data_IF_616183337801
#
_entry.id   IF_616183337801
#
_cell.length_a   1.000
_cell.length_b   1.000
_cell.length_c   1.000
_cell.angle_alpha   90.00
_cell.angle_beta   90.00
_cell.angle_gamma   90.00
#
_symmetry.space_group_name_H-M   'P 1'
#
loop_
_entity.id
_entity.type
_entity.pdbx_description
1 polymer ?
#
# COMPACT_ATOMS: atom_id res chain seq x y z
N UNK A 1 26.81 -2.03 -3.58
CA UNK A 1 25.69 -0.75 -3.58
C UNK A 1 24.72 -1.88 -3.23
N UNK A 2 24.75 -3.36 -3.25
CA UNK A 2 23.38 -4.51 -3.30
C UNK A 2 23.30 -4.95 -1.72
N UNK A 3 23.80 -4.26 -0.48
CA UNK A 3 23.16 -4.51 0.66
C UNK A 3 22.90 -3.79 1.88
N UNK A 4 22.88 -2.53 1.48
CA UNK A 4 21.83 -1.47 1.75
C UNK A 4 20.31 -1.48 2.00
N UNK A 5 20.01 -2.32 0.80
CA UNK A 5 18.78 -2.15 0.83
C UNK A 5 18.06 -3.39 1.64
N UNK A 6 18.92 -4.09 1.65
CA UNK A 6 18.26 -5.50 2.83
C UNK A 6 18.42 -5.15 4.22
N UNK A 7 19.35 -4.17 4.46
CA UNK A 7 19.02 -3.68 5.87
C UNK A 7 17.90 -2.90 6.16
N UNK A 8 17.92 -2.38 5.13
CA UNK A 8 16.28 -1.12 5.20
C UNK A 8 15.48 -1.96 5.46
N UNK A 9 15.13 -3.37 4.69
CA UNK A 9 14.08 -3.87 5.30
C UNK A 9 13.99 -4.64 6.40
N UNK A 10 15.29 -5.18 7.18
CA UNK A 10 15.31 -5.43 8.55
C UNK A 10 14.99 -4.75 9.56
N UNK A 11 15.61 -3.23 9.17
CA UNK A 11 15.25 -1.95 9.89
C UNK A 11 13.59 -2.16 10.14
N UNK A 12 12.89 -2.66 9.10
CA UNK A 12 11.23 -1.75 9.11
C UNK A 12 10.84 -3.38 9.68
N UNK A 13 11.48 -4.80 9.62
CA UNK A 13 11.14 -5.56 10.26
C UNK A 13 11.02 -5.37 11.78
N UNK A 14 12.21 -5.35 12.21
CA UNK A 14 12.52 -4.78 13.43
C UNK A 14 11.33 -3.87 14.31
N UNK A 15 11.26 -2.69 13.55
CA UNK A 15 9.92 -1.40 13.79
C UNK A 15 9.03 -2.33 13.96
N UNK A 16 8.25 -2.77 13.09
CA UNK A 16 7.15 -4.00 13.17
C UNK A 16 7.01 -4.69 13.98
N UNK A 17 8.18 -5.46 14.41
CA UNK A 17 8.37 -6.30 16.01
C UNK A 17 7.98 -5.61 17.05
N UNK A 18 9.05 -4.31 17.07
CA UNK A 18 8.81 -3.39 18.01
C UNK A 18 6.84 -3.08 18.48
N UNK A 19 6.36 -2.66 17.19
CA UNK A 19 5.10 -1.84 16.97
C UNK A 19 4.00 -3.68 17.55
N UNK A 20 4.61 -4.56 16.92
CA UNK A 20 3.81 -5.85 17.28
C UNK A 20 4.22 -5.67 18.99
N UNK A 21 5.40 -5.93 19.71
CA UNK A 21 5.46 -5.68 21.31
C UNK A 21 4.72 -4.39 21.84
N UNK A 22 5.01 -3.71 21.30
CA UNK A 22 3.95 -2.25 21.72
C UNK A 22 2.77 -2.71 21.44
N UNK A 23 1.89 -3.38 20.44
CA UNK A 23 0.24 -3.87 20.71
C UNK A 23 0.32 -5.11 21.52
N UNK A 24 1.00 -5.84 21.73
CA UNK A 24 1.01 -6.97 22.53
C UNK A 24 1.18 -6.35 23.96
N UNK A 25 1.79 -5.23 24.77
CA UNK A 25 1.87 -4.82 25.78
C UNK A 25 0.59 -3.63 25.94
N UNK A 26 0.23 -3.53 24.89
CA UNK A 26 -1.42 -2.61 24.96
C UNK A 26 -2.54 -3.37 25.18
N UNK A 27 -2.18 -4.40 24.25
CA UNK A 27 -3.87 -5.48 24.31
C UNK A 27 -3.41 -6.09 25.95
N UNK A 28 -2.21 -6.40 26.51
CA UNK A 28 -2.12 -7.18 28.02
C UNK A 28 -2.56 -6.48 28.71
N UNK A 29 -2.30 -4.48 28.65
CA UNK A 29 -3.06 -3.64 29.69
C UNK A 29 -4.54 -3.62 29.27
N UNK A 30 -5.29 -4.11 28.15
CA UNK A 30 -6.64 -3.76 27.39
C UNK A 30 -7.23 -5.30 28.49
N UNK A 31 -6.21 -6.38 28.61
CA UNK A 31 -6.77 -7.54 29.22
C UNK A 31 -6.81 -7.75 30.28
N UNK A 32 -5.84 -6.94 31.09
CA UNK A 32 -6.06 -6.79 32.58
C UNK A 32 -7.32 -5.74 32.79
N UNK A 33 -7.61 -5.15 31.81
CA UNK A 33 -8.78 -3.66 32.32
C UNK A 33 -10.13 -4.64 31.70
N UNK A 34 -9.68 -5.62 30.94
CA UNK A 34 -11.12 -5.92 31.09
C UNK A 34 -11.36 -7.39 32.25
N UNK A 35 -10.26 -7.79 32.95
CA UNK A 35 -10.71 -8.64 34.00
C UNK A 35 -11.13 -8.50 35.17
N UNK A 36 -11.29 -6.95 35.87
CA UNK A 36 -11.90 -6.48 36.53
C UNK A 36 -12.99 -6.12 36.41
N UNK A 37 -14.01 -6.35 37.09
CA UNK A 37 -15.68 -5.99 37.38
C UNK A 37 -15.84 -5.22 38.40
N UNK A 38 -14.51 -4.22 38.58
CA UNK A 38 -14.81 -3.09 39.22
C UNK A 38 -13.62 -2.09 38.06
N UNK A 39 -14.57 -1.23 37.45
CA UNK A 39 -13.84 0.36 36.62
C UNK A 39 -12.53 0.72 38.09
N UNK A 40 -11.57 0.69 37.54
CA UNK A 40 -10.60 1.54 38.70
C UNK A 40 -10.66 2.43 39.11
N UNK A 41 -11.27 3.09 40.13
CA UNK A 41 -11.89 4.57 40.19
C UNK A 41 -10.28 5.43 40.57
N UNK A 42 -9.79 6.25 39.66
CA UNK A 42 -8.56 6.51 39.95
C UNK A 42 -9.15 7.94 40.33
N UNK A 43 -8.53 8.77 42.14
CA UNK A 43 -8.71 9.47 42.54
C UNK A 43 -8.78 10.89 42.01
N UNK A 44 -9.45 11.92 42.17
CA UNK A 44 -9.00 12.83 41.42
C UNK A 44 -8.08 13.09 41.83
N UNK A 45 -6.55 13.53 41.24
CA UNK A 45 -5.58 14.08 41.33
C UNK A 45 -5.39 15.71 40.91
N UNK A 46 -4.71 16.52 41.75
CA UNK A 46 -4.33 17.85 41.00
C UNK A 46 -4.05 17.80 39.40
N UNK A 47 -2.75 16.98 39.31
CA UNK A 47 -2.28 16.28 37.89
C UNK A 47 -3.62 16.00 37.08
N UNK A 48 -4.40 15.16 37.62
CA UNK A 48 -5.43 14.75 36.41
C UNK A 48 -6.56 16.24 36.10
N UNK A 49 -6.39 17.24 37.17
CA UNK A 49 -7.24 18.55 37.07
C UNK A 49 -6.74 19.26 36.37
N UNK A 50 -5.44 19.32 36.42
CA UNK A 50 -4.24 19.95 35.58
C UNK A 50 -4.22 20.15 33.62
N UNK A 51 -4.81 17.84 33.67
CA UNK A 51 -4.55 17.66 32.61
C UNK A 51 -6.13 18.13 31.87
N UNK A 52 -7.08 17.96 32.67
CA UNK A 52 -8.17 18.17 31.83
C UNK A 52 -8.32 19.61 32.21
N UNK A 53 -8.06 20.70 32.41
CA UNK A 53 -8.14 22.01 31.68
C UNK A 53 -7.05 22.65 30.87
N UNK A 54 -5.99 21.56 30.67
CA UNK A 54 -5.14 21.78 29.34
C UNK A 54 -6.07 21.55 28.32
N UNK A 55 -6.99 20.35 28.23
CA UNK A 55 -8.08 19.44 27.31
C UNK A 55 -8.66 20.31 26.86
N UNK A 56 -9.66 21.18 27.91
CA UNK A 56 -10.38 22.29 27.46
C UNK A 56 -9.70 23.35 27.03
N UNK A 57 -8.56 23.88 27.50
CA UNK A 57 -8.15 25.05 26.68
C UNK A 57 -7.99 24.52 25.37
N UNK A 58 -7.41 23.97 24.83
CA UNK A 58 -6.96 23.42 23.73
C UNK A 58 -8.48 22.56 22.44
N UNK A 59 -8.88 21.85 22.88
CA UNK A 59 -10.16 21.57 22.57
C UNK A 59 -11.76 22.60 22.82
N UNK A 60 -11.80 23.45 23.49
CA UNK A 60 -12.45 23.97 23.51
C UNK A 60 -12.28 25.47 22.88
N UNK A 61 -11.63 26.45 23.40
CA UNK A 61 -10.68 27.85 23.08
C UNK A 61 -10.21 27.67 22.05
N UNK A 62 -9.10 26.99 22.06
CA UNK A 62 -8.22 26.19 20.85
C UNK A 62 -9.24 26.36 19.55
N UNK A 63 -10.07 25.10 19.73
CA UNK A 63 -11.39 25.12 18.54
C UNK A 63 -12.12 25.93 17.95
N UNK A 64 -12.42 27.28 19.34
CA UNK A 64 -12.82 28.53 18.79
C UNK A 64 -11.82 29.50 18.32
N UNK A 65 -10.69 29.74 18.44
CA UNK A 65 -10.00 30.76 17.77
C UNK A 65 -9.35 30.11 16.77
N UNK A 66 -9.25 28.61 16.22
CA UNK A 66 -9.01 28.37 15.30
C UNK A 66 -10.04 28.55 13.94
N UNK A 67 -11.17 28.55 14.61
CA UNK A 67 -12.60 28.83 13.52
C UNK A 67 -12.61 29.88 13.40
N UNK A 68 -12.41 30.87 14.22
CA UNK A 68 -11.78 31.92 14.25
C UNK A 68 -11.03 32.95 13.10
N UNK A 69 -10.01 32.19 13.13
CA UNK A 69 -8.93 32.30 12.21
C UNK A 69 -9.43 31.96 11.16
N UNK A 70 -10.08 30.89 10.64
CA UNK A 70 -10.60 29.84 9.39
C UNK A 70 -11.55 31.07 8.75
N UNK A 71 -12.66 31.67 9.31
CA UNK A 71 -13.78 32.34 9.01
C UNK A 71 -13.59 33.46 8.25
N UNK A 72 -12.22 34.05 9.27
CA UNK A 72 -11.85 35.44 8.51
C UNK A 72 -11.31 35.19 7.66
N UNK A 73 -10.41 34.31 6.79
CA UNK A 73 -10.16 33.88 5.69
C UNK A 73 -10.40 33.03 4.93
N UNK A 74 -11.79 32.91 5.28
CA UNK A 74 -12.84 31.99 3.75
C UNK A 74 -13.98 32.71 4.85
N UNK A 75 -15.00 33.61 4.64
CA UNK A 75 -16.35 33.74 5.26
C UNK A 75 -17.57 32.45 4.94
N UNK A 76 -17.86 32.19 5.89
CA UNK A 76 -19.07 31.04 6.36
C UNK A 76 -19.76 31.46 4.91
N UNK A 77 -20.31 32.35 4.35
CA UNK A 77 -21.32 32.69 3.35
C UNK A 77 -20.37 31.89 2.09
N UNK A 78 -19.19 32.43 1.89
CA UNK A 78 -18.66 31.89 0.50
C UNK A 78 -17.80 30.52 0.83
N UNK A 79 -18.32 29.81 1.81
CA UNK A 79 -17.28 27.94 2.18
C UNK A 79 -17.65 28.10 1.30
N UNK A 80 -18.89 27.52 0.63
CA UNK A 80 -19.17 26.19 -0.44
C UNK A 80 -19.00 26.94 -1.73
N UNK A 81 -18.73 27.79 -1.86
CA UNK A 81 -18.18 28.33 -3.18
C UNK A 81 -16.42 28.08 -3.15
N UNK A 82 -15.45 28.43 -1.49
CA UNK A 82 -14.47 28.24 -1.67
C UNK A 82 -14.07 26.59 -2.00
N UNK A 83 -14.46 25.71 -1.21
CA UNK A 83 -14.43 24.34 -1.22
C UNK A 83 -14.66 23.76 -2.79
N UNK A 84 -15.33 24.73 -3.23
CA UNK A 84 -15.49 23.72 -4.82
C UNK A 84 -14.90 24.15 -5.51
N UNK A 85 -14.16 25.47 -5.99
CA UNK A 85 -12.79 26.28 -6.48
C UNK A 85 -11.72 25.21 -6.24
N UNK A 86 -10.94 25.95 -7.63
CA UNK A 86 -10.06 25.17 -8.01
C UNK A 86 -8.98 26.65 -7.98
N UNK A 87 -7.61 25.93 -6.86
CA UNK A 87 -6.94 24.84 -6.45
C UNK A 87 -7.56 23.76 -5.40
N UNK A 88 -8.33 24.72 -4.31
CA UNK A 88 -8.58 23.95 -2.88
C UNK A 88 -9.40 22.96 -3.24
N UNK A 89 -10.62 22.71 -3.66
CA UNK A 89 -11.16 21.46 -4.22
C UNK A 89 -9.69 20.06 -4.79
N UNK A 90 -9.30 20.14 -5.63
CA UNK A 90 -8.22 19.68 -6.24
C UNK A 90 -7.07 19.65 -4.65
N UNK A 91 -6.54 20.30 -3.73
CA UNK A 91 -6.37 20.03 -2.48
C UNK A 91 -6.72 18.72 -1.80
N UNK A 92 -8.32 18.68 -1.61
CA UNK A 92 -9.17 18.83 -0.40
C UNK A 92 -9.08 17.02 -1.07
N UNK A 93 -9.13 16.79 -2.05
CA UNK A 93 -9.49 16.00 -3.48
C UNK A 93 -8.34 14.76 -3.13
N UNK A 94 -6.98 15.33 -2.93
CA UNK A 94 -5.49 14.67 -2.42
C UNK A 94 -5.41 14.25 -1.05
N UNK A 95 -6.07 15.37 -0.20
CA UNK A 95 -5.82 15.10 0.94
C UNK A 95 -6.45 14.06 1.13
N UNK A 96 -7.73 13.99 0.91
CA UNK A 96 -8.79 12.58 1.18
C UNK A 96 -8.18 11.22 0.66
N UNK A 97 -7.89 11.49 -0.72
CA UNK A 97 -6.93 10.29 -1.46
C UNK A 97 -5.74 9.86 -0.12
N UNK A 98 -4.96 10.56 0.42
CA UNK A 98 -4.05 10.55 0.91
C UNK A 98 -4.31 9.96 2.26
N UNK A 99 -5.52 9.46 2.85
CA UNK A 99 -6.14 9.78 3.85
C UNK A 99 -6.11 10.65 5.28
N UNK A 100 -5.62 11.75 4.87
CA UNK A 100 -5.46 12.95 5.73
C UNK A 100 -6.89 13.27 6.48
N UNK A 101 -7.72 13.20 4.87
CA UNK A 101 -9.48 13.37 5.77
C UNK A 101 -10.13 12.38 5.40
N UNK A 102 -10.39 11.71 6.77
CA UNK A 102 -11.48 11.15 6.96
C UNK A 102 -12.54 11.19 6.15
N UNK A 103 -13.87 9.61 6.14
CA UNK A 103 -14.85 9.98 5.60
C UNK A 103 -15.72 10.57 6.42
N UNK A 104 -15.56 10.82 7.70
CA UNK A 104 -16.58 11.66 8.65
C UNK A 104 -16.16 13.20 7.91
N UNK A 105 -15.29 13.91 8.11
CA UNK A 105 -14.59 15.25 8.12
C UNK A 105 -15.02 15.34 6.28
N UNK A 106 -15.05 14.43 5.48
CA UNK A 106 -15.48 14.50 4.10
C UNK A 106 -16.80 14.77 3.97
N UNK A 107 -17.91 14.21 4.57
CA UNK A 107 -18.96 14.40 4.77
C UNK A 107 -19.17 15.72 5.43
N UNK A 108 -18.99 16.13 6.34
CA UNK A 108 -18.94 17.50 6.88
C UNK A 108 -18.60 18.97 5.23
N UNK A 109 -17.69 18.74 4.83
CA UNK A 109 -17.22 19.51 3.44
C UNK A 109 -17.99 19.15 2.27
N UNK A 110 -18.02 17.74 1.88
CA UNK A 110 -19.19 17.20 0.55
C UNK A 110 -20.25 16.95 1.10
N UNK A 111 -21.89 17.06 1.97
CA UNK A 111 -22.95 16.74 2.35
C UNK A 111 -23.48 15.61 1.62
N UNK A 112 -23.92 14.54 1.27
CA UNK A 112 -24.53 13.34 0.26
C UNK A 112 -25.78 14.69 -0.10
N UNK A 113 -26.24 15.36 0.90
CA UNK A 113 -27.33 16.19 0.24
C UNK A 113 -27.09 17.19 0.52
N UNK A 114 -27.49 18.39 -0.83
CA UNK A 114 -26.92 19.75 -0.97
C UNK A 114 -27.28 20.42 0.54
N UNK A 115 -26.81 20.48 1.03
CA UNK A 115 -26.90 21.77 2.34
C UNK A 115 -25.83 22.83 2.32
N UNK A 116 -26.16 23.71 2.65
CA UNK A 116 -25.12 24.79 3.09
C UNK A 116 -24.04 24.29 3.75
N UNK A 117 -22.74 24.24 3.68
CA UNK A 117 -21.58 24.21 4.68
C UNK A 117 -21.37 25.08 5.82
N UNK A 118 -21.44 24.51 6.78
CA UNK A 118 -21.23 25.83 7.98
C UNK A 118 -19.74 24.52 8.38
N UNK A 119 -18.63 25.87 9.08
CA UNK A 119 -17.36 25.84 9.86
C UNK A 119 -18.24 25.18 11.19
N UNK A 120 -19.32 25.72 11.96
CA UNK A 120 -19.87 25.61 13.38
C UNK A 120 -19.19 23.98 13.87
N UNK A 121 -19.46 23.08 13.26
CA UNK A 121 -19.24 21.62 13.38
C UNK A 121 -18.16 21.01 13.22
N UNK A 122 -17.01 21.83 12.60
CA UNK A 122 -15.57 21.82 12.42
C UNK A 122 -14.84 20.92 13.75
N UNK A 123 -14.57 20.04 14.15
CA UNK A 123 -13.64 19.82 15.43
C UNK A 123 -11.94 20.79 14.81
N UNK A 124 -11.45 20.65 16.22
CA UNK A 124 -9.81 21.31 15.85
C UNK A 124 -9.01 20.32 14.86
N UNK A 125 -9.06 19.27 14.41
CA UNK A 125 -8.25 18.16 13.62
C UNK A 125 -8.75 18.92 12.15
N UNK A 126 -9.81 19.13 12.14
CA UNK A 126 -10.71 19.53 10.37
C UNK A 126 -9.77 20.48 10.01
N UNK A 127 -10.37 21.72 11.37
CA UNK A 127 -10.27 23.41 11.23
C UNK A 127 -8.16 23.24 11.10
N UNK A 128 -7.32 22.42 11.43
CA UNK A 128 -6.14 22.33 11.10
C UNK A 128 -5.70 21.99 9.93
N UNK A 129 -6.36 21.00 9.67
CA UNK A 129 -6.04 20.57 7.93
C UNK A 129 -6.65 21.51 7.16
N UNK A 130 -8.11 22.40 7.04
CA UNK A 130 -8.14 23.22 6.25
C UNK A 130 -7.22 24.38 6.38
N UNK A 131 -7.10 25.07 7.23
CA UNK A 131 -5.92 26.44 8.07
C UNK A 131 -4.66 26.19 6.87
N UNK A 132 -3.94 24.71 7.52
CA UNK A 132 -2.69 24.50 6.49
C UNK A 132 -2.79 24.56 4.82
N UNK A 133 -3.78 23.95 3.60
CA UNK A 133 -3.94 23.44 2.86
C UNK A 133 -4.65 24.17 2.00
N UNK A 134 -5.92 25.27 2.42
CA UNK A 134 -6.67 25.89 1.66
C UNK A 134 -7.03 27.01 1.77
N UNK A 135 -6.19 27.50 3.18
CA UNK A 135 -5.89 29.33 3.49
C UNK A 135 -4.94 29.80 2.62
N UNK A 136 -4.06 29.38 1.94
CA UNK A 136 -3.07 30.14 1.74
C UNK A 136 -1.52 30.49 2.60
N UNK A 137 -1.96 29.69 3.49
CA UNK A 137 -0.74 30.02 4.72
C UNK A 137 0.24 28.99 4.58
N UNK A 138 1.47 30.01 4.82
CA UNK A 138 3.06 29.01 4.44
C UNK A 138 3.54 28.69 5.82
N UNK A 139 4.03 27.43 5.85
CA UNK A 139 4.59 26.79 7.30
C UNK A 139 5.36 27.58 7.38
N UNK A 140 5.36 28.21 8.98
CA UNK A 140 6.96 28.03 9.72
C UNK A 140 8.20 27.30 9.64
N UNK A 141 8.88 28.00 9.56
CA UNK A 141 10.53 27.30 9.41
C UNK A 141 10.72 25.94 9.92
N UNK A 142 10.16 26.05 11.39
CA UNK A 142 9.97 24.21 11.54
C UNK A 142 9.49 23.21 11.07
N UNK A 143 8.03 24.04 10.61
CA UNK A 143 7.47 23.10 9.97
C UNK A 143 6.28 22.41 10.48
N UNK A 144 4.96 22.46 9.97
CA UNK A 144 3.64 22.62 10.69
C UNK A 144 3.68 21.40 11.78
N UNK A 145 4.72 20.24 12.02
CA UNK A 145 5.22 19.64 12.99
C UNK A 145 5.88 19.47 14.05
N UNK A 146 6.82 20.60 14.38
CA UNK A 146 7.35 21.14 15.24
C UNK A 146 7.13 22.03 15.61
N UNK A 147 7.10 22.35 17.32
CA UNK A 147 6.97 23.51 17.75
C UNK A 147 7.76 24.42 17.17
N UNK A 148 7.16 25.78 16.80
CA UNK A 148 8.11 26.97 16.73
C UNK A 148 8.97 27.45 17.92
N UNK A 149 9.72 28.24 17.40
CA UNK A 149 10.61 29.00 18.18
C UNK A 149 9.83 30.22 19.17
N UNK A 150 9.81 30.42 20.35
CA UNK A 150 8.85 31.16 21.05
C UNK A 150 9.03 32.78 20.73
N UNK A 151 10.05 33.03 20.50
CA UNK A 151 9.73 34.72 19.34
C UNK A 151 8.76 34.78 18.17
N UNK A 152 8.61 33.34 17.96
CA UNK A 152 7.96 33.29 16.13
C UNK A 152 6.44 33.55 16.98
N UNK A 153 5.73 34.89 16.54
CA UNK A 153 4.44 34.75 17.01
C UNK A 153 3.25 35.13 15.65
N UNK A 154 4.22 35.13 14.93
CA UNK A 154 3.26 35.10 13.37
C UNK A 154 1.95 33.42 14.07
N UNK A 155 1.07 34.12 12.72
CA UNK A 155 -0.15 33.37 13.03
C UNK A 155 0.14 31.89 12.56
N UNK A 156 0.97 31.65 11.36
CA UNK A 156 1.52 30.16 11.63
C UNK A 156 1.85 29.05 12.21
N UNK A 157 2.85 30.25 12.90
CA UNK A 157 3.75 29.74 14.50
C UNK A 157 2.78 29.25 15.29
N UNK A 158 1.48 30.23 15.58
CA UNK A 158 0.77 30.06 16.67
C UNK A 158 -0.40 28.89 16.35
N UNK A 159 -0.69 28.66 15.14
CA UNK A 159 -1.45 27.21 14.56
C UNK A 159 -1.06 26.18 14.57
N UNK A 160 0.76 26.54 14.28
CA UNK A 160 1.86 25.06 14.59
C UNK A 160 1.70 24.80 15.66
N UNK A 161 1.79 25.87 16.65
CA UNK A 161 1.82 25.98 18.30
C UNK A 161 1.04 24.93 19.01
N UNK A 162 -0.45 25.37 18.62
CA UNK A 162 -1.97 25.03 19.00
C UNK A 162 -1.53 23.26 18.94
N UNK A 163 -1.31 23.03 17.68
CA UNK A 163 -1.05 21.57 16.72
C UNK A 163 -0.18 20.50 17.34
N UNK A 164 0.99 21.50 18.01
CA UNK A 164 1.95 20.39 18.94
C UNK A 164 1.66 20.39 20.02
N UNK A 165 0.91 21.14 20.75
CA UNK A 165 0.41 20.99 22.18
C UNK A 165 -1.02 19.99 22.18
N UNK A 166 -1.45 20.15 21.64
CA UNK A 166 -2.97 18.96 20.64
C UNK A 166 -1.67 17.48 20.66
N UNK A 167 -1.00 17.56 19.67
CA UNK A 167 -0.38 16.51 20.04
C UNK A 167 0.27 16.08 21.07
N UNK A 168 0.89 16.65 21.90
CA UNK A 168 1.92 16.01 23.27
C UNK A 168 0.77 16.19 24.37
N UNK A 169 -0.20 17.28 24.33
CA UNK A 169 -1.20 16.56 25.52
C UNK A 169 -2.53 15.45 25.45
N UNK A 170 -3.10 15.22 24.39
CA UNK A 170 -3.58 14.15 24.11
C UNK A 170 -3.10 13.48 23.42
N UNK A 171 -2.62 13.56 21.97
CA UNK A 171 -2.07 12.95 20.89
C UNK A 171 -1.29 11.60 21.75
N UNK A 172 -0.24 11.58 22.01
CA UNK A 172 0.57 11.03 22.45
C UNK A 172 0.89 10.75 24.22
N UNK A 173 -0.03 11.13 24.91
CA UNK A 173 -0.41 11.19 26.37
C UNK A 173 -0.53 9.99 26.79
N UNK A 174 0.48 9.25 27.81
CA UNK A 174 1.03 8.01 28.02
C UNK A 174 -0.20 8.06 28.68
N UNK A 175 -0.41 9.12 30.09
CA UNK A 175 -1.44 8.95 30.72
C UNK A 175 -1.93 10.37 31.21
N UNK A 176 -3.33 10.28 31.56
CA UNK A 176 -4.51 11.98 31.42
C UNK A 176 -3.85 12.10 33.04
N UNK A 177 -2.31 12.68 32.82
CA UNK A 177 -1.94 13.54 34.08
C UNK A 177 -1.23 14.18 33.55
N UNK A 178 -0.94 15.52 34.05
CA UNK A 178 0.49 16.60 33.90
C UNK A 178 0.63 17.20 35.38
N UNK A 179 2.16 17.07 35.59
CA UNK A 179 2.57 17.67 36.59
C UNK A 179 2.15 19.36 36.63
N UNK A 180 2.63 19.82 37.63
CA UNK A 180 2.71 21.92 37.92
C UNK A 180 3.53 21.97 36.73
N UNK A 181 5.15 22.45 36.72
CA UNK A 181 5.72 22.45 36.07
C UNK A 181 5.07 22.86 34.96
N UNK A 182 5.09 21.44 34.19
CA UNK A 182 4.63 21.44 32.87
C UNK A 182 3.20 21.78 32.36
N UNK A 183 1.93 21.76 33.38
CA UNK A 183 1.04 22.00 33.33
C UNK A 183 1.30 24.05 32.90
N UNK A 184 1.80 24.46 34.09
CA UNK A 184 2.49 26.35 33.76
C UNK A 184 2.54 26.30 32.28
N UNK A 185 3.92 25.75 32.01
CA UNK A 185 4.50 25.70 30.40
C UNK A 185 3.41 25.93 29.66
N UNK A 186 2.55 24.45 29.63
CA UNK A 186 1.97 24.37 28.63
C UNK A 186 0.86 25.45 28.40
N UNK A 187 0.41 26.19 29.85
CA UNK A 187 -0.70 26.91 29.97
C UNK A 187 -0.32 27.91 29.22
N UNK A 188 0.17 28.66 29.24
CA UNK A 188 1.05 29.71 29.00
C UNK A 188 1.48 30.11 27.58
N UNK A 189 1.75 28.67 26.84
CA UNK A 189 2.36 28.77 25.60
C UNK A 189 1.07 28.55 24.61
N UNK A 190 0.01 27.86 25.16
CA UNK A 190 -1.23 27.99 24.27
C UNK A 190 -2.17 29.18 24.53
N UNK A 191 -1.97 29.68 25.68
CA UNK A 191 -2.82 30.65 25.96
C UNK A 191 -2.21 31.64 25.20
N UNK A 192 -0.99 31.90 25.33
CA UNK A 192 -0.01 33.25 23.70
C UNK A 192 -0.47 32.63 22.94
N UNK A 193 -0.34 31.65 22.58
CA UNK A 193 -0.94 31.08 20.81
C UNK A 193 -2.37 31.70 20.59
N UNK A 194 -3.08 31.29 21.41
CA UNK A 194 -4.34 31.57 21.38
C UNK A 194 -4.71 33.49 21.42
N UNK A 195 -3.82 34.17 22.24
CA UNK A 195 -4.43 35.52 21.99
C UNK A 195 -3.84 35.88 21.06
N UNK A 196 -2.63 35.61 20.77
CA UNK A 196 -1.92 35.53 18.77
C UNK A 196 -2.39 35.61 17.91
N UNK A 197 -3.80 34.74 17.93
CA UNK A 197 -4.50 34.32 16.95
C UNK A 197 -6.02 35.31 16.84
N UNK A 198 -6.81 35.60 18.13
CA UNK A 198 -7.89 35.87 18.34
C UNK A 198 -7.98 36.94 18.96
N UNK A 199 -7.07 37.31 19.48
CA UNK A 199 -6.75 38.90 20.21
C UNK A 199 -7.25 38.82 21.73
N UNK A 200 -6.90 40.23 22.47
CA UNK A 200 -7.05 40.38 23.75
C UNK A 200 -7.95 39.39 24.28
N UNK A 201 -9.45 39.55 23.43
CA UNK A 201 -10.95 38.60 24.42
C UNK A 201 -10.36 37.58 24.81
N UNK A 202 -10.08 36.75 24.09
CA UNK A 202 -9.52 35.39 24.55
C UNK A 202 -8.88 35.44 25.68
N UNK A 203 -8.34 36.28 26.18
CA UNK A 203 -7.39 35.86 27.31
C UNK A 203 -8.21 36.04 28.37
N UNK A 204 -9.45 37.00 28.42
CA UNK A 204 -10.35 37.37 29.75
C UNK A 204 -10.90 35.77 30.05
N UNK A 205 -11.36 35.48 28.67
CA UNK A 205 -12.08 33.81 29.06
C UNK A 205 -11.30 32.69 29.48
N UNK A 206 -9.73 32.79 28.92
CA UNK A 206 -8.95 31.74 29.72
C UNK A 206 -8.24 31.80 31.03
N UNK A 207 -8.42 33.44 30.94
CA UNK A 207 -8.12 33.63 32.45
C UNK A 207 -9.57 32.50 33.73
N UNK A 208 -10.38 33.53 32.98
CA UNK A 208 -11.47 32.51 33.59
C UNK A 208 -11.43 31.47 33.73
N UNK A 209 -11.53 30.69 32.45
CA UNK A 209 -11.15 28.91 32.37
C UNK A 209 -10.13 28.57 33.59
N UNK A 210 -8.78 29.35 34.09
CA UNK A 210 -7.79 28.57 34.74
C UNK A 210 -8.29 28.70 36.33
N UNK A 211 -9.21 29.23 36.52
CA UNK A 211 -9.20 30.08 38.05
C UNK A 211 -10.63 29.41 37.92
N UNK A 212 -11.93 28.52 37.11
CA UNK A 212 -13.23 27.77 37.64
C UNK A 212 -13.11 26.87 38.22
N UNK A 213 -13.38 26.75 39.52
CA UNK A 213 -13.15 25.06 40.13
C UNK A 213 -14.12 23.77 39.07
N UNK A 214 -13.69 23.14 38.81
CA UNK A 214 -13.74 21.83 38.29
C UNK A 214 -14.99 21.17 39.30
N UNK A 215 -16.30 21.70 39.37
CA UNK A 215 -17.11 20.96 40.27
C UNK A 215 -16.99 19.71 39.21
N UNK A 216 -16.99 18.08 40.56
CA UNK A 216 -16.69 16.44 40.71
C UNK A 216 -17.49 16.20 39.17
N UNK A 217 -18.88 16.86 39.33
CA UNK A 217 -19.86 16.79 37.88
C UNK A 217 -19.62 16.76 36.52
N UNK A 218 -18.85 18.16 36.57
CA UNK A 218 -18.15 18.58 35.75
C UNK A 218 -17.30 18.15 35.02
N UNK A 219 -16.49 17.33 36.16
CA UNK A 219 -15.19 16.71 36.01
C UNK A 219 -15.45 15.48 35.27
N UNK A 220 -16.45 14.38 36.20
CA UNK A 220 -16.78 13.26 35.45
C UNK A 220 -17.73 13.14 33.90
N UNK A 221 -18.01 14.62 33.82
CA UNK A 221 -18.89 14.57 32.48
C UNK A 221 -17.65 14.91 31.62
N UNK A 222 -16.87 15.74 31.57
CA UNK A 222 -15.39 15.84 30.70
C UNK A 222 -14.73 14.48 30.27
N UNK A 223 -14.74 13.70 31.21
CA UNK A 223 -13.84 12.54 32.03
C UNK A 223 -14.21 11.73 30.53
N UNK A 224 -15.46 11.97 30.96
CA UNK A 224 -16.79 10.85 30.07
C UNK A 224 -16.65 11.64 28.33
N UNK A 225 -16.65 12.50 28.20
CA UNK A 225 -16.46 12.95 26.54
C UNK A 225 -15.11 13.04 26.36
N UNK A 226 -13.37 12.88 27.28
CA UNK A 226 -12.54 12.44 26.58
C UNK A 226 -12.63 11.04 26.20
N UNK A 227 -12.96 10.34 27.16
CA UNK A 227 -13.14 8.65 26.74
C UNK A 227 -13.97 8.27 25.83
N UNK A 228 -14.87 9.28 25.63
CA UNK A 228 -15.95 9.26 23.67
C UNK A 228 -14.64 9.49 22.49
N UNK A 229 -14.47 10.97 22.92
CA UNK A 229 -13.36 11.06 21.61
C UNK A 229 -12.30 9.99 21.31
N UNK A 230 -11.55 9.98 22.65
CA UNK A 230 -10.34 9.01 22.49
C UNK A 230 -10.77 7.42 21.53
N UNK A 231 -12.17 7.35 22.14
CA UNK A 231 -12.65 6.27 21.62
C UNK A 231 -12.77 6.00 19.87
N UNK A 232 -13.97 6.98 20.00
CA UNK A 232 -13.94 7.52 17.75
C UNK A 232 -12.58 7.86 17.66
N UNK A 233 -11.43 8.57 17.93
CA UNK A 233 -10.22 8.41 17.26
C UNK A 233 -9.33 7.12 17.42
N UNK A 234 -9.38 6.24 18.22
CA UNK A 234 -9.24 4.71 18.18
C UNK A 234 -10.07 3.93 17.29
N UNK A 235 -11.14 4.14 16.93
CA UNK A 235 -12.14 3.42 16.15
C UNK A 235 -11.60 4.04 14.34
N UNK A 236 -11.51 5.45 14.18
CA UNK A 236 -10.48 5.85 13.03
C UNK A 236 -9.38 5.20 13.05
N UNK A 237 -8.77 5.27 13.68
CA UNK A 237 -7.25 4.87 13.79
C UNK A 237 -7.10 3.31 13.39
N UNK A 238 -8.01 2.32 13.69
CA UNK A 238 -8.00 1.03 13.49
C UNK A 238 -8.90 1.23 12.22
N UNK A 239 -9.57 2.09 11.64
CA UNK A 239 -10.20 1.75 10.52
C UNK A 239 -8.60 2.10 9.14
N UNK A 240 -8.11 3.16 9.66
CA UNK A 240 -6.71 3.77 9.04
C UNK A 240 -5.83 2.34 8.58
N UNK A 241 -5.71 1.90 9.69
CA UNK A 241 -5.06 0.29 9.89
C UNK A 241 -5.35 -0.85 9.06
N UNK A 242 -6.61 -0.83 8.88
CA UNK A 242 -7.57 -1.84 8.14
C UNK A 242 -7.46 -1.69 6.81
N UNK A 243 -7.44 -0.39 6.52
CA UNK A 243 -7.43 0.12 5.10
C UNK A 243 -5.68 0.07 4.73
N UNK A 244 -4.60 0.38 4.98
CA UNK A 244 -3.41 -0.09 5.43
C UNK A 244 -3.36 -1.08 5.11
N UNK A 245 -3.01 -2.49 5.69
CA UNK A 245 -3.34 -3.91 5.89
C UNK A 245 -3.82 -4.33 4.44
N UNK A 246 -4.90 -3.66 4.10
CA UNK A 246 -5.83 -4.00 2.54
C UNK A 246 -4.83 -3.66 1.62
N UNK A 247 -4.02 -2.36 1.49
CA UNK A 247 -3.06 -1.59 0.50
C UNK A 247 -1.41 -2.92 0.22
N UNK A 248 -1.62 -3.00 2.09
CA UNK A 248 -0.01 -3.73 1.95
C UNK A 248 -0.43 -4.97 1.29
N UNK A 249 -1.27 -5.64 1.18
CA UNK A 249 -1.70 -6.94 0.95
C UNK A 249 -2.18 -7.09 -0.90
N UNK A 250 -2.03 -6.36 -1.06
CA UNK A 250 -2.26 -5.46 -2.73
C UNK A 250 -0.61 -5.33 -3.61
N UNK A 251 0.01 -4.73 -2.15
CA UNK A 251 1.41 -4.70 -2.69
C UNK A 251 1.97 -5.56 -2.76
N UNK A 252 1.72 -6.60 -1.74
CA UNK A 252 2.67 -7.87 -1.31
C UNK A 252 2.39 -8.94 -2.80
N UNK A 253 1.12 -9.21 -3.04
CA UNK A 253 0.75 -9.67 -4.34
C UNK A 253 1.16 -9.24 -5.62
N UNK A 254 1.18 -8.09 -5.60
CA UNK A 254 2.11 -7.12 -6.89
C UNK A 254 4.05 -7.83 -6.76
N UNK A 255 4.57 -7.44 -5.84
CA UNK A 255 5.70 -8.19 -5.39
C UNK A 255 6.28 -9.32 -5.45
N UNK A 256 4.72 -10.58 -5.18
CA UNK A 256 4.86 -11.78 -5.57
C UNK A 256 4.70 -11.67 -7.08
N UNK A 257 3.79 -11.94 -7.73
CA UNK A 257 4.01 -11.36 -8.94
C UNK A 257 5.16 -10.91 -9.71
N UNK A 258 5.89 -9.96 -9.76
CA UNK A 258 6.78 -9.07 -9.93
C UNK A 258 7.97 -10.18 -9.60
N UNK A 259 8.01 -10.97 -8.58
CA UNK A 259 9.15 -11.65 -8.15
C UNK A 259 9.02 -13.27 -8.79
N UNK A 260 7.98 -13.95 -9.05
CA UNK A 260 7.63 -15.03 -9.89
C UNK A 260 8.16 -14.36 -11.62
N UNK A 261 7.79 -13.46 -11.64
CA UNK A 261 8.40 -13.02 -13.24
C UNK A 261 9.72 -12.57 -13.42
N UNK A 262 10.44 -12.14 -12.12
CA UNK A 262 12.51 -11.66 -12.60
C UNK A 262 12.76 -13.61 -12.56
N UNK A 263 12.03 -13.88 -11.23
CA UNK A 263 12.81 -15.78 -11.63
C UNK A 263 12.71 -16.61 -12.83
N UNK A 264 11.94 -15.80 -13.48
CA UNK A 264 11.50 -17.17 -14.95
C UNK A 264 11.99 -15.67 -15.99
N UNK A 265 12.77 -15.01 -15.63
CA UNK A 265 14.01 -13.51 -16.29
C UNK A 265 15.53 -13.48 -16.12
N UNK A 266 15.37 -14.07 -14.82
CA UNK A 266 17.28 -13.89 -15.04
C UNK A 266 17.97 -14.96 -14.40
N UNK A 267 18.02 -15.87 -15.33
CA UNK A 267 19.36 -16.78 -15.80
C UNK A 267 20.21 -16.42 -16.83
N UNK A 268 21.17 -16.05 -17.10
CA UNK A 268 22.48 -15.22 -17.88
C UNK A 268 21.89 -15.76 -19.12
N UNK A 269 21.28 -17.22 -19.45
CA UNK A 269 21.00 -17.76 -20.53
C UNK A 269 19.11 -17.29 -21.19
N UNK A 270 18.42 -16.80 -20.21
CA UNK A 270 17.37 -16.45 -20.67
C UNK A 270 16.60 -15.21 -21.57
N UNK A 271 17.71 -13.80 -20.93
CA UNK A 271 17.64 -12.93 -21.35
C UNK A 271 17.76 -12.93 -23.21
N UNK A 272 19.23 -14.04 -23.66
CA UNK A 272 19.53 -13.75 -24.57
C UNK A 272 18.79 -14.79 -25.50
N UNK A 273 18.19 -15.69 -24.68
CA UNK A 273 16.96 -16.48 -26.05
C UNK A 273 15.89 -15.72 -25.91
N UNK A 274 15.28 -15.01 -24.90
CA UNK A 274 13.97 -13.70 -25.00
C UNK A 274 14.53 -12.55 -26.28
N UNK A 275 15.65 -11.85 -26.56
CA UNK A 275 16.07 -11.39 -27.50
C UNK A 275 16.04 -12.26 -28.57
N UNK A 276 16.42 -13.07 -29.16
CA UNK A 276 16.58 -14.07 -29.91
C UNK A 276 15.55 -14.43 -30.42
N UNK A 277 14.40 -14.70 -29.15
CA UNK A 277 12.99 -15.33 -29.70
C UNK A 277 12.33 -14.29 -30.23
N UNK A 278 12.55 -12.95 -29.60
CA UNK A 278 11.52 -11.48 -30.61
C UNK A 278 11.93 -11.52 -31.90
N UNK A 279 13.67 -11.36 -31.61
CA UNK A 279 14.17 -11.29 -33.35
C UNK A 279 13.86 -12.26 -34.41
N UNK A 280 13.60 -13.16 -33.84
CA UNK A 280 12.89 -14.59 -34.53
C UNK A 280 11.59 -14.10 -34.94
N UNK A 281 10.82 -14.07 -34.26
CA UNK A 281 9.21 -13.21 -34.26
C UNK A 281 8.93 -12.74 -35.35
N UNK A 282 10.01 -11.81 -35.61
CA UNK A 282 10.01 -10.55 -36.62
C UNK A 282 10.44 -11.49 -37.88
N UNK A 283 11.62 -12.17 -37.86
CA UNK A 283 12.14 -12.99 -39.17
C UNK A 283 11.17 -13.67 -40.08
N UNK A 284 10.84 -12.88 -41.00
CA UNK A 284 10.31 -13.75 -42.18
C UNK A 284 11.10 -14.42 -43.20
N UNK A 285 12.58 -14.83 -43.92
CA UNK A 285 13.08 -15.15 -44.05
C UNK A 285 13.65 -16.36 -43.60
N UNK A 286 14.11 -16.57 -42.62
CA UNK A 286 15.06 -17.89 -41.89
C UNK A 286 14.29 -19.43 -42.31
N UNK A 287 14.52 -19.94 -43.23
CA UNK A 287 13.84 -21.57 -43.13
C UNK A 287 14.10 -22.23 -42.21
N UNK A 288 15.81 -22.70 -41.49
CA UNK A 288 16.10 -23.46 -40.21
C UNK A 288 17.00 -23.12 -38.90
N UNK A 289 16.63 -23.42 -38.45
CA UNK A 289 17.34 -22.78 -36.79
C UNK A 289 18.03 -24.11 -36.04
N UNK A 290 19.17 -23.96 -35.55
CA UNK A 290 19.65 -24.97 -34.94
C UNK A 290 20.15 -24.24 -33.46
N UNK A 291 19.47 -24.71 -32.32
CA UNK A 291 19.62 -23.85 -30.95
C UNK A 291 20.34 -25.15 -29.92
N UNK A 292 20.66 -26.55 -30.78
CA UNK A 292 21.03 -27.25 -29.66
C UNK A 292 22.26 -27.63 -28.97
N UNK A 293 22.34 -27.51 -27.72
CA UNK A 293 23.03 -27.14 -26.53
C UNK A 293 22.67 -26.29 -25.47
N UNK A 294 22.04 -25.14 -26.04
CA UNK A 294 22.16 -23.75 -25.30
C UNK A 294 21.33 -23.48 -23.98
N UNK A 295 21.05 -24.78 -23.46
CA UNK A 295 20.41 -24.67 -21.58
C UNK A 295 19.34 -23.90 -21.96
N UNK A 296 18.57 -24.07 -22.74
CA UNK A 296 17.07 -22.78 -22.92
C UNK A 296 16.34 -23.15 -22.18
N UNK A 297 16.02 -24.14 -21.78
CA UNK A 297 15.20 -24.85 -20.45
C UNK A 297 13.40 -24.78 -20.82
N UNK A 298 12.62 -24.76 -20.05
CA UNK A 298 10.89 -24.32 -19.99
C UNK A 298 11.07 -22.67 -20.54
N UNK A 299 11.29 -22.01 -19.69
CA UNK A 299 11.18 -20.56 -19.86
C UNK A 299 11.24 -19.92 -21.37
N UNK A 300 12.93 -20.66 -21.65
CA UNK A 300 13.24 -20.18 -23.30
C UNK A 300 12.13 -20.56 -23.92
N UNK A 301 11.93 -22.40 -23.60
CA UNK A 301 10.84 -22.59 -24.94
C UNK A 301 9.90 -22.10 -25.47
N UNK A 302 9.39 -21.74 -23.93
CA UNK A 302 7.86 -21.03 -23.66
C UNK A 302 7.95 -19.35 -24.31
N UNK A 303 9.20 -18.70 -24.55
CA UNK A 303 9.34 -17.26 -25.07
C UNK A 303 9.63 -17.84 -26.56
N UNK A 304 10.01 -19.04 -27.01
CA UNK A 304 10.44 -19.38 -28.22
C UNK A 304 9.02 -19.50 -29.12
N UNK A 305 8.25 -20.39 -28.40
CA UNK A 305 6.79 -20.39 -28.54
C UNK A 305 6.16 -19.75 -28.98
N UNK A 306 6.12 -18.28 -27.82
CA UNK A 306 5.12 -17.53 -27.82
C UNK A 306 5.89 -16.33 -29.30
N UNK A 307 7.14 -16.37 -29.33
CA UNK A 307 7.44 -15.43 -30.44
C UNK A 307 7.32 -16.01 -32.10
N UNK A 308 7.41 -17.69 -31.75
CA UNK A 308 7.07 -18.03 -33.28
C UNK A 308 6.09 -18.74 -33.77
N UNK A 309 4.78 -18.09 -32.82
CA UNK A 309 3.09 -18.14 -33.21
C UNK A 309 3.07 -17.81 -34.31
N UNK A 310 3.27 -16.20 -35.21
CA UNK A 310 3.33 -15.69 -36.03
C UNK A 310 4.52 -15.90 -37.47
N UNK A 311 5.15 -16.75 -36.66
CA UNK A 311 6.72 -16.88 -38.07
C UNK A 311 5.88 -17.63 -39.10
N UNK A 312 5.92 -17.67 -40.58
CA UNK A 312 5.43 -18.38 -41.54
C UNK A 312 6.50 -19.00 -41.74
N UNK A 313 8.11 -18.28 -41.86
CA UNK A 313 9.02 -19.18 -42.51
C UNK A 313 9.36 -19.98 -41.97
N UNK A 314 10.11 -20.54 -40.91
CA UNK A 314 10.74 -21.37 -40.17
C UNK A 314 9.98 -22.72 -40.64
N UNK A 315 11.07 -23.71 -41.06
CA UNK A 315 10.28 -24.88 -41.50
C UNK A 315 10.91 -25.99 -40.65
N UNK A 316 12.61 -25.59 -40.09
CA UNK A 316 13.07 -26.79 -39.36
C UNK A 316 13.81 -26.22 -37.79
N UNK A 317 13.20 -26.78 -36.87
CA UNK A 317 13.36 -25.90 -35.88
C UNK A 317 14.42 -27.71 -34.79
N UNK A 318 15.62 -27.48 -34.40
CA UNK A 318 16.56 -28.08 -33.55
C UNK A 318 16.69 -27.58 -31.96
N UNK A 319 15.80 -27.98 -30.78
CA UNK A 319 16.17 -27.74 -29.60
C UNK A 319 16.36 -29.34 -28.88
N UNK A 320 17.45 -29.95 -29.14
CA UNK A 320 18.34 -30.65 -28.72
C UNK A 320 18.98 -30.59 -27.43
N UNK A 321 19.50 -31.27 -26.51
CA UNK A 321 20.07 -31.13 -25.52
C UNK A 321 20.04 -29.57 -24.94
N UNK A 322 18.45 -28.80 -24.61
CA UNK A 322 17.93 -27.89 -23.94
C UNK A 322 17.73 -27.75 -22.53
N UNK A 323 17.66 -28.90 -21.98
CA UNK A 323 16.91 -29.25 -20.64
C UNK A 323 15.48 -28.55 -20.33
N UNK A 324 14.68 -29.25 -21.77
CA UNK A 324 13.59 -28.91 -21.62
C UNK A 324 12.58 -29.91 -20.79
N UNK A 325 11.81 -29.78 -20.83
CA UNK A 325 10.96 -30.30 -19.59
C UNK A 325 9.77 -30.67 -19.95
N UNK A 326 8.36 -31.67 -19.30
CA UNK A 326 7.10 -31.50 -19.88
C UNK A 326 6.57 -30.34 -20.06
N UNK A 327 7.04 -29.08 -19.09
CA UNK A 327 6.13 -28.13 -18.76
C UNK A 327 6.61 -26.95 -20.28
N UNK A 328 8.16 -26.98 -20.89
CA UNK A 328 8.31 -26.49 -21.88
C UNK A 328 7.95 -26.90 -23.25
N UNK A 329 7.56 -28.58 -23.03
CA UNK A 329 6.97 -29.41 -24.43
C UNK A 329 5.53 -29.19 -24.28
N UNK A 330 4.53 -28.90 -23.30
CA UNK A 330 3.70 -28.28 -23.33
C UNK A 330 3.58 -27.23 -23.84
N UNK A 331 4.25 -25.86 -23.60
CA UNK A 331 4.20 -24.95 -24.40
C UNK A 331 4.83 -24.66 -25.83
N UNK A 332 5.43 -25.45 -26.61
CA UNK A 332 5.55 -25.70 -27.70
C UNK A 332 4.70 -26.54 -28.41
N UNK A 333 3.94 -27.63 -27.74
CA UNK A 333 2.54 -28.13 -27.98
C UNK A 333 1.22 -27.17 -28.42
N UNK A 334 1.12 -25.83 -27.71
CA UNK A 334 0.46 -24.87 -28.02
C UNK A 334 0.68 -24.45 -28.78
N UNK A 335 2.07 -24.06 -29.31
CA UNK A 335 2.67 -23.28 -30.53
C UNK A 335 2.39 -24.05 -31.63
N UNK A 336 2.53 -25.46 -31.70
CA UNK A 336 2.51 -26.43 -32.71
C UNK A 336 1.18 -26.83 -33.56
N UNK A 337 -0.02 -26.69 -32.47
CA UNK A 337 -1.32 -26.59 -32.62
C UNK A 337 -1.64 -25.53 -33.74
N UNK A 338 -1.39 -24.04 -34.17
CA UNK A 338 -1.94 -23.11 -34.68
C UNK A 338 -0.54 -23.01 -35.72
N UNK A 339 0.37 -23.56 -35.65
CA UNK A 339 1.56 -23.22 -36.51
C UNK A 339 1.26 -23.51 -38.29
N UNK A 340 1.67 -23.34 -38.86
CA UNK A 340 1.00 -23.99 -40.40
C UNK A 340 2.29 -23.48 -41.47
N UNK A 341 4.07 -23.65 -40.64
CA UNK A 341 5.02 -23.54 -41.65
C UNK A 341 6.01 -24.86 -41.03
N UNK A 342 6.27 -25.16 -40.13
CA UNK A 342 7.63 -25.59 -39.01
C UNK A 342 7.08 -27.44 -39.70
N UNK A 343 7.85 -28.20 -40.37
CA UNK A 343 8.33 -29.19 -40.91
C UNK A 343 8.73 -30.39 -40.09
N UNK A 344 9.77 -30.01 -39.38
CA UNK A 344 10.55 -30.61 -38.33
C UNK A 344 11.19 -30.13 -37.23
N UNK A 345 11.03 -30.50 -36.25
CA UNK A 345 11.15 -30.22 -34.78
C UNK A 345 12.20 -31.33 -33.91
N UNK A 346 13.62 -30.91 -33.72
CA UNK A 346 13.79 -31.80 -33.19
C UNK A 346 14.29 -31.66 -31.42
N UNK A 347 13.62 -32.47 -30.24
CA UNK A 347 13.65 -32.28 -29.24
C UNK A 347 14.50 -33.46 -28.36
N UNK A 348 15.56 -34.44 -29.10
CA UNK A 348 16.08 -34.94 -28.62
C UNK A 348 16.77 -34.85 -27.57
N UNK A 349 17.32 -35.38 -26.64
CA UNK A 349 17.96 -35.46 -25.18
C UNK A 349 17.65 -34.16 -24.50
N UNK A 350 16.54 -34.06 -24.26
CA UNK A 350 15.80 -33.55 -23.06
C UNK A 350 15.49 -33.97 -22.18
N UNK A 351 14.27 -33.18 -21.21
CA UNK A 351 13.65 -34.08 -20.41
C UNK A 351 12.39 -34.15 -20.18
N UNK A 352 11.82 -34.71 -21.45
CA UNK A 352 10.90 -34.74 -21.69
C UNK A 352 10.24 -35.89 -21.06
N UNK A 353 9.10 -36.27 -20.46
CA UNK A 353 8.30 -37.33 -20.03
C UNK A 353 6.66 -37.81 -20.66
N UNK A 354 6.66 -38.88 -20.06
CA UNK A 354 5.23 -39.02 -20.33
C UNK A 354 4.14 -37.88 -20.59
N UNK A 355 3.87 -37.16 -19.96
CA UNK A 355 3.24 -35.38 -19.95
C UNK A 355 3.27 -35.12 -20.91
N UNK A 356 4.46 -34.33 -21.08
CA UNK A 356 4.90 -33.25 -21.84
C UNK A 356 4.75 -34.44 -23.73
N UNK A 357 4.81 -35.51 -23.57
CA UNK A 357 4.81 -36.49 -24.56
C UNK A 357 3.65 -36.28 -25.13
N UNK A 358 1.96 -36.72 -24.32
CA UNK A 358 1.20 -36.54 -24.66
C UNK A 358 0.49 -35.08 -25.11
N UNK A 359 0.90 -33.84 -24.42
CA UNK A 359 0.63 -32.90 -25.09
C UNK A 359 1.32 -32.30 -26.17
N UNK A 360 2.18 -33.24 -26.81
CA UNK A 360 2.62 -32.80 -28.01
C UNK A 360 1.74 -33.92 -29.15
N UNK A 361 1.80 -35.38 -28.53
CA UNK A 361 0.48 -36.07 -29.14
C UNK A 361 -0.62 -35.72 -29.59
N UNK A 362 -1.40 -34.62 -28.43
CA UNK A 362 -2.43 -34.26 -28.65
C UNK A 362 -2.62 -32.80 -29.94
N UNK A 363 -1.71 -32.22 -29.51
CA UNK A 363 -1.49 -30.87 -30.17
C UNK A 363 -1.42 -31.44 -32.33
N UNK A 364 -0.48 -32.62 -32.26
CA UNK A 364 -0.11 -33.54 -33.40
C UNK A 364 -1.55 -33.45 -33.92
N UNK A 365 -2.88 -34.01 -33.67
CA UNK A 365 -3.82 -34.42 -33.83
C UNK A 365 -4.13 -33.37 -34.91
N UNK A 366 -4.24 -32.04 -34.52
CA UNK A 366 -4.95 -30.97 -35.39
C UNK A 366 -3.83 -30.36 -36.27
N UNK A 367 -2.20 -30.32 -35.90
CA UNK A 367 -1.41 -29.79 -36.83
C UNK A 367 -1.23 -30.36 -37.76
N UNK A 368 -1.17 -30.42 -39.32
CA UNK A 368 -0.97 -30.86 -40.08
C UNK A 368 0.21 -30.52 -41.12
N UNK A 369 1.36 -30.21 -40.66
CA UNK A 369 2.46 -29.54 -41.43
C UNK A 369 3.71 -30.28 -40.84
N UNK A 370 3.78 -30.27 -39.56
CA UNK A 370 4.81 -31.44 -39.17
C UNK A 370 4.80 -32.67 -39.76
N UNK A 371 6.00 -32.96 -40.47
CA UNK A 371 5.88 -34.02 -40.98
C UNK A 371 7.52 -34.98 -40.23
N UNK A 372 8.24 -34.40 -39.29
CA UNK A 372 9.55 -34.67 -38.28
C UNK A 372 9.58 -34.29 -36.93
N UNK A 373 9.04 -35.09 -36.26
CA UNK A 373 9.64 -34.86 -34.63
C UNK A 373 10.41 -36.41 -34.15
N UNK A 374 11.36 -35.86 -33.71
CA UNK A 374 12.35 -36.29 -32.88
C UNK A 374 12.30 -36.13 -31.31
N UNK A 375 12.11 -37.39 -31.03
CA UNK A 375 12.56 -37.31 -29.25
C UNK A 375 13.38 -38.19 -28.47
N UNK A 376 14.14 -38.74 -29.56
CA UNK A 376 15.08 -39.43 -28.50
C UNK A 376 15.84 -38.97 -27.40
N UNK A 377 16.18 -40.12 -26.78
CA UNK A 377 16.96 -39.83 -25.72
C UNK A 377 15.98 -38.89 -24.42
N UNK A 378 14.96 -38.74 -24.04
CA UNK A 378 13.67 -38.22 -23.26
C UNK A 378 13.60 -39.16 -22.52
N UNK A 379 12.94 -39.27 -21.50
CA UNK A 379 12.48 -39.53 -20.26
C UNK A 379 10.81 -40.33 -20.60
N UNK A 380 10.59 -40.49 -21.53
CA UNK A 380 9.31 -41.15 -21.87
C UNK A 380 9.09 -42.20 -22.11
N UNK A 381 8.24 -42.39 -20.97
CA UNK A 381 7.68 -43.84 -20.79
C UNK A 381 6.48 -44.74 -21.74
N UNK A 382 5.96 -45.84 -21.33
CA UNK A 382 5.40 -46.81 -22.21
C UNK A 382 4.09 -45.51 -22.42
N UNK A 383 3.79 -44.85 -21.70
CA UNK A 383 2.27 -44.05 -21.85
C UNK A 383 2.17 -43.21 -22.56
N UNK A 384 3.34 -42.25 -22.66
CA UNK A 384 3.69 -41.52 -23.68
C UNK A 384 4.45 -41.91 -25.08
N UNK A 385 4.90 -43.08 -24.86
CA UNK A 385 5.06 -43.86 -26.37
C UNK A 385 3.36 -44.20 -26.71
N UNK A 386 2.83 -44.76 -26.15
CA UNK A 386 1.21 -45.01 -26.71
C UNK A 386 0.53 -43.50 -26.93
N UNK A 387 0.77 -42.58 -26.03
CA UNK A 387 -0.04 -41.63 -26.73
C UNK A 387 0.46 -40.77 -28.42
N UNK A 388 1.61 -40.93 -28.24
CA UNK A 388 2.44 -40.73 -29.54
C UNK A 388 2.03 -41.60 -30.34
N UNK A 389 2.24 -42.88 -30.67
CA UNK A 389 1.60 -44.11 -31.49
C UNK A 389 0.27 -43.90 -31.97
N UNK A 390 -0.65 -43.59 -31.14
CA UNK A 390 -1.97 -43.54 -30.85
C UNK A 390 -2.59 -42.01 -31.91
N UNK A 391 -1.54 -40.99 -31.90
CA UNK A 391 -1.50 -39.81 -32.71
C UNK A 391 -1.17 -39.71 -34.22
N UNK A 392 0.07 -41.12 -34.53
CA UNK A 392 0.61 -41.10 -36.21
C UNK A 392 0.06 -42.17 -36.61
N UNK A 393 -1.13 -42.82 -35.81
CA UNK A 393 -2.21 -44.19 -36.61
C UNK A 393 -2.40 -43.94 -37.62
N UNK A 394 -2.42 -43.68 -39.11
CA UNK A 394 -3.15 -42.84 -40.16
C UNK A 394 -1.91 -41.54 -40.74
N UNK A 395 -1.02 -41.10 -40.44
CA UNK A 395 -0.17 -40.42 -40.73
C UNK A 395 1.10 -40.92 -41.67
N UNK A 396 1.90 -40.19 -41.99
CA UNK A 396 2.91 -40.20 -42.70
C UNK A 396 3.82 -39.15 -41.99
N UNK A 397 4.16 -38.94 -40.92
CA UNK A 397 5.01 -38.48 -40.33
C UNK A 397 6.02 -39.21 -39.46
N UNK A 398 7.84 -39.00 -39.66
CA UNK A 398 8.13 -39.52 -39.79
C UNK A 398 8.63 -39.18 -37.86
N UNK A 399 8.78 -40.39 -37.07
CA UNK A 399 9.30 -39.67 -35.26
C UNK A 399 10.37 -41.30 -36.01
N UNK A 400 11.55 -40.17 -35.16
CA UNK A 400 12.76 -40.84 -34.66
C UNK A 400 12.89 -40.52 -33.39
N UNK A 401 12.68 -41.63 -32.38
CA UNK A 401 12.20 -42.52 -30.96
C UNK A 401 13.44 -43.48 -30.82
N UNK A 402 14.18 -43.43 -29.58
CA UNK A 402 14.43 -44.86 -29.25
C UNK A 402 13.91 -45.18 -27.98
N UNK A 403 13.75 -46.86 -28.70
CA UNK A 403 12.65 -47.35 -27.42
C UNK A 403 13.17 -48.51 -26.96
N UNK A 404 14.40 -47.98 -26.53
CA UNK A 404 15.63 -48.45 -25.54
C UNK A 404 15.61 -48.63 -24.07
N UNK A 405 14.70 -47.72 -23.36
CA UNK A 405 14.61 -47.99 -22.08
C UNK A 405 13.24 -48.72 -21.79
#
# INVERSE_FOLDING_TARGET
>A
MHNEKAWGLVKCFSAALAANFKMAAMTQLAKHMASSASAPSFPSTKETINYARLCRLLVDVGTQVLRYTFDAIHSPEELHTVLNRNPEHADLQSLRKKGILNPTQWGKLYPATSSPVSSADFDITLLMVLLRNICGLVPPNTGWDNLPPAADMSKEANIARLKYYRNTVYGHASQASVDDAKFNSYWQDISNAIVGLGGADYGAAIGKLKIESLDPDKEEHYRQQLKEDMREMQENIRGDIKQLRKEFGKVSEKVDFLTTQQDETNRPGDAGIAALAESLGRNNSLKRLDLSGNNIGDAGARALAECLRDNKSLTKLCLSSNGISDDGAVALAQYLKGNASLEKLDLSRNNIADAGAAALADCLRDNTTLTTLKLSDNNIGSVGVAALANCFQGRATLMDYDSSQ
#
